data_IF_862253624412
#
_entry.id   IF_862253624412
#
_cell.length_a   1.000
_cell.length_b   1.000
_cell.length_c   1.000
_cell.angle_alpha   90.00
_cell.angle_beta   90.00
_cell.angle_gamma   90.00
#
_symmetry.space_group_name_H-M   'P 1'
#
loop_
_entity.id
_entity.type
_entity.pdbx_description
1 polymer ?
#
# COMPACT_ATOMS: atom_id res chain seq x y z
N UNK A 1 -28.15 -8.23 -5.42
CA UNK A 1 -27.79 -6.96 -6.42
C UNK A 1 -26.42 -7.06 -7.06
N UNK A 2 -26.44 -6.83 -8.46
CA UNK A 2 -24.82 -6.88 -9.05
C UNK A 2 -24.95 -5.68 -9.67
N UNK A 3 -24.11 -4.74 -9.13
CA UNK A 3 -23.80 -3.39 -9.32
C UNK A 3 -22.88 -3.22 -11.05
N UNK A 4 -23.23 -2.33 -12.03
CA UNK A 4 -22.44 -2.38 -13.16
C UNK A 4 -21.22 -2.12 -13.00
N UNK A 5 -20.41 -2.35 -13.66
CA UNK A 5 -18.60 -2.06 -13.11
C UNK A 5 -18.54 -2.09 -14.78
N UNK A 6 -17.20 -1.52 -15.00
CA UNK A 6 -16.34 -1.31 -16.16
C UNK A 6 -14.68 -1.84 -15.96
N UNK A 7 -14.32 -2.34 -16.30
CA UNK A 7 -12.84 -3.07 -15.90
C UNK A 7 -12.00 -2.55 -17.31
N UNK A 8 -10.96 -1.75 -16.57
CA UNK A 8 -9.71 -1.03 -17.37
C UNK A 8 -8.79 -1.87 -17.50
N UNK A 9 -8.28 -2.32 -18.58
CA UNK A 9 -6.72 -2.66 -18.68
C UNK A 9 -5.35 -1.71 -18.22
N UNK A 10 -4.99 -2.00 -17.14
CA UNK A 10 -3.41 -1.28 -16.49
C UNK A 10 -2.68 -1.92 -16.64
N UNK A 11 -1.44 -2.19 -17.74
CA UNK A 11 -0.43 -2.54 -18.09
C UNK A 11 0.69 -2.27 -17.83
N UNK A 12 0.56 -0.73 -18.29
CA UNK A 12 1.84 0.19 -17.69
C UNK A 12 1.70 0.59 -16.43
N UNK A 13 3.09 1.79 -16.23
CA UNK A 13 2.66 2.57 -15.24
C UNK A 13 2.38 3.72 -15.46
N UNK A 14 2.50 4.14 -16.53
CA UNK A 14 1.78 5.28 -17.46
C UNK A 14 0.35 5.25 -17.58
N UNK A 15 -0.30 4.52 -17.68
CA UNK A 15 -1.96 4.13 -17.62
C UNK A 15 -2.05 4.65 -16.84
N UNK A 16 -1.51 3.39 -15.28
CA UNK A 16 -1.58 3.90 -13.93
C UNK A 16 -2.12 5.39 -13.33
N UNK A 17 -0.83 5.79 -13.50
CA UNK A 17 -0.54 7.25 -13.36
C UNK A 17 -1.77 7.94 -13.97
N UNK A 18 -2.61 7.82 -14.93
CA UNK A 18 -3.63 8.60 -15.47
C UNK A 18 -5.02 8.46 -15.00
N UNK A 19 -4.81 7.34 -13.82
CA UNK A 19 -6.43 6.99 -13.50
C UNK A 19 -6.40 7.79 -12.12
N UNK A 20 -8.23 8.30 -12.03
CA UNK A 20 -8.54 9.11 -10.85
C UNK A 20 -8.38 8.16 -9.71
N UNK A 21 -7.38 8.59 -8.86
CA UNK A 21 -7.35 7.80 -7.51
C UNK A 21 -5.65 7.47 -7.10
N UNK A 22 -5.62 7.37 -5.96
CA UNK A 22 -4.14 7.01 -5.10
C UNK A 22 -3.55 5.79 -5.92
N UNK A 23 -2.96 6.01 -7.17
CA UNK A 23 -2.36 4.72 -7.57
C UNK A 23 -0.88 5.09 -6.96
N UNK A 24 -0.81 4.29 -5.54
CA UNK A 24 0.58 4.21 -5.00
C UNK A 24 1.08 2.87 -5.03
N UNK A 25 2.35 3.11 -6.05
CA UNK A 25 2.50 2.02 -6.56
C UNK A 25 3.51 1.29 -5.68
N UNK A 26 3.76 1.84 -4.08
CA UNK A 26 4.39 1.55 -3.54
C UNK A 26 3.71 0.50 -1.95
N UNK A 27 3.83 -0.98 -2.10
CA UNK A 27 3.53 -1.75 -0.87
C UNK A 27 4.72 -1.66 -0.02
N UNK A 28 4.54 -1.04 1.36
CA UNK A 28 5.47 -2.09 1.93
C UNK A 28 5.14 -2.90 2.87
N UNK A 29 6.15 -4.13 2.46
CA UNK A 29 6.00 -5.29 3.33
C UNK A 29 6.88 -5.23 4.35
N UNK A 30 7.17 -6.21 5.54
CA UNK A 30 7.76 -6.55 6.39
C UNK A 30 7.95 -8.02 7.03
N UNK A 31 8.37 -8.64 7.38
CA UNK A 31 8.47 -10.05 8.07
C UNK A 31 7.43 -10.87 6.78
N UNK A 32 7.29 -10.53 5.47
CA UNK A 32 5.75 -10.99 4.68
C UNK A 32 4.53 -10.61 4.84
N UNK A 33 4.91 -9.85 5.61
CA UNK A 33 3.48 -8.90 5.85
C UNK A 33 3.20 -7.98 5.58
N UNK A 34 2.19 -7.61 4.62
CA UNK A 34 1.51 -5.76 4.49
C UNK A 34 1.04 -4.86 5.22
N UNK A 35 2.27 -3.99 5.42
CA UNK A 35 2.21 -2.78 6.50
C UNK A 35 1.52 -1.76 6.50
N UNK A 36 1.79 -1.25 4.80
CA UNK A 36 0.65 -0.07 4.25
C UNK A 36 1.57 -0.10 2.65
N UNK A 37 0.53 0.94 2.10
CA UNK A 37 0.65 1.45 0.79
C UNK A 37 1.23 2.81 0.62
N UNK A 38 1.10 3.52 2.30
CA UNK A 38 1.88 4.65 2.11
C UNK A 38 3.04 4.76 2.19
N UNK A 39 3.95 5.97 1.44
CA UNK A 39 5.72 6.06 1.54
C UNK A 39 6.06 5.99 2.98
N UNK A 40 6.72 5.36 3.05
CA UNK A 40 7.68 5.63 4.45
C UNK A 40 8.34 6.54 4.17
N UNK A 41 8.66 7.32 5.36
CA UNK A 41 9.61 8.58 5.44
C UNK A 41 10.81 7.74 6.73
N UNK A 42 11.98 8.42 6.67
CA UNK A 42 13.09 7.74 7.86
C UNK A 42 12.61 7.82 8.89
N UNK A 43 11.87 9.15 9.28
CA UNK A 43 10.96 9.25 10.76
C UNK A 43 9.66 8.08 10.82
N UNK A 44 9.11 8.02 9.74
CA UNK A 44 7.71 6.74 10.05
C UNK A 44 8.44 5.68 9.82
N UNK A 45 9.31 5.01 9.13
CA UNK A 45 10.38 3.80 9.06
C UNK A 45 10.95 3.53 10.97
N UNK A 46 11.67 4.51 10.88
CA UNK A 46 11.95 4.71 12.96
C UNK A 46 10.86 4.41 13.64
N UNK A 47 9.80 5.14 13.65
CA UNK A 47 9.03 4.47 14.55
C UNK A 47 8.41 3.17 13.88
N UNK A 48 7.98 2.64 13.24
CA UNK A 48 7.68 1.76 12.40
C UNK A 48 8.11 0.52 13.48
N UNK A 49 9.81 0.34 13.14
CA UNK A 49 10.73 -0.55 13.67
C UNK A 49 10.62 -0.27 15.31
N UNK A 50 10.64 0.91 15.83
CA UNK A 50 10.47 1.09 17.31
C UNK A 50 9.00 0.27 17.72
N UNK A 51 7.83 0.23 17.02
CA UNK A 51 7.10 -0.67 17.55
C UNK A 51 7.11 -1.85 17.34
N UNK A 52 7.60 -2.28 16.66
CA UNK A 52 7.35 -3.77 16.45
C UNK A 52 7.07 -4.20 15.19
N UNK A 53 6.94 -3.26 13.98
CA UNK A 53 5.96 -2.90 13.29
C UNK A 53 4.03 -2.95 13.38
N UNK A 54 2.86 -2.58 12.37
CA UNK A 54 1.91 -3.00 13.05
C UNK A 54 1.25 -4.41 13.04
N UNK A 55 1.47 -5.20 13.96
CA UNK A 55 1.33 -6.32 14.03
C UNK A 55 1.72 -6.86 14.98
N UNK A 56 2.66 -6.22 16.27
CA UNK A 56 2.94 -7.17 17.05
C UNK A 56 2.49 -6.54 18.80
N UNK A 57 1.40 -6.80 18.73
CA UNK A 57 0.70 -7.14 20.01
C UNK A 57 0.68 -8.54 20.71
N UNK A 58 1.66 -8.69 20.99
CA UNK A 58 2.28 -9.34 22.21
C UNK A 58 1.26 -10.12 22.95
N UNK A 59 0.76 -10.92 22.52
CA UNK A 59 0.39 -11.94 23.43
C UNK A 59 0.70 -13.42 23.42
#
# INVERSE_FOLDING_TARGET
>A
MRAPYTLILVDTLEKAKTLPGAFNNWAVFYQGKFVTVNLLDAAALKRFLKKGGYGVSAK
#
